data_IF_256804658527
#
_entry.id   IF_256804658527
#
_cell.length_a   1.000
_cell.length_b   1.000
_cell.length_c   1.000
_cell.angle_alpha   90.00
_cell.angle_beta   90.00
_cell.angle_gamma   90.00
#
_symmetry.space_group_name_H-M   'P 1'
#
loop_
_entity.id
_entity.type
_entity.pdbx_description
1 polymer ?
#
# COMPACT_ATOMS: atom_id res chain seq x y z
N UNK A 1 -17.06 -26.18 9.63
CA UNK A 1 -16.21 -25.04 8.91
C UNK A 1 -15.32 -24.54 9.21
N UNK A 2 -13.91 -24.82 8.49
CA UNK A 2 -12.61 -24.38 9.06
C UNK A 2 -12.43 -22.68 8.91
N UNK A 3 -12.46 -21.67 9.63
CA UNK A 3 -12.15 -20.54 9.36
C UNK A 3 -10.55 -20.17 9.68
N UNK A 4 -10.44 -19.57 8.23
CA UNK A 4 -9.19 -18.88 8.20
C UNK A 4 -8.67 -17.50 9.32
N UNK A 5 -7.86 -18.07 9.98
CA UNK A 5 -7.12 -17.68 11.36
C UNK A 5 -6.29 -16.77 10.88
N UNK A 6 -5.83 -16.22 9.74
CA UNK A 6 -4.97 -15.28 9.28
C UNK A 6 -5.66 -13.73 9.23
N UNK A 7 -4.66 -12.76 9.90
CA UNK A 7 -5.37 -11.60 9.66
C UNK A 7 -5.24 -11.04 8.65
N UNK A 8 -6.47 -10.63 8.13
CA UNK A 8 -6.48 -9.99 6.89
C UNK A 8 -5.52 -8.02 6.55
N UNK A 9 -4.93 -8.74 5.72
CA UNK A 9 -3.62 -7.54 4.86
C UNK A 9 -4.56 -7.15 3.77
N UNK A 10 -4.51 -5.64 4.28
CA UNK A 10 -4.83 -4.15 3.34
C UNK A 10 -3.46 -4.08 1.99
N UNK A 11 -3.97 -4.52 0.88
CA UNK A 11 -2.89 -4.01 -0.05
C UNK A 11 -2.18 -2.91 -0.20
N UNK A 12 -2.87 -1.88 0.26
CA UNK A 12 -2.08 -0.76 0.87
C UNK A 12 -1.00 -0.64 1.96
N UNK A 13 -1.45 -1.95 3.11
CA UNK A 13 -0.66 -1.81 4.23
C UNK A 13 0.63 -2.47 3.67
N UNK A 14 0.54 -3.42 2.43
CA UNK A 14 2.18 -3.97 1.55
C UNK A 14 2.73 -2.95 1.42
N UNK A 15 2.08 -1.89 0.33
CA UNK A 15 2.57 -0.56 -0.47
C UNK A 15 2.94 0.01 0.88
N UNK A 16 2.76 0.12 1.53
CA UNK A 16 3.24 1.74 2.50
C UNK A 16 4.46 0.95 3.42
N UNK A 17 4.76 -0.18 3.72
CA UNK A 17 5.55 -0.36 4.55
C UNK A 17 7.05 -1.11 3.67
N UNK A 18 6.35 -1.53 2.38
CA UNK A 18 7.81 -2.48 1.97
C UNK A 18 8.23 -1.83 0.70
N UNK A 19 7.52 -0.20 0.53
CA UNK A 19 7.64 0.39 -0.98
C UNK A 19 7.67 1.79 -0.42
N UNK A 20 6.77 2.95 -0.01
CA UNK A 20 6.87 3.95 0.12
C UNK A 20 7.59 4.36 1.35
N UNK A 21 7.63 4.00 2.46
CA UNK A 21 8.56 3.62 3.96
C UNK A 21 10.30 3.90 3.56
N UNK A 22 10.64 2.43 3.15
CA UNK A 22 11.74 2.55 2.40
C UNK A 22 12.47 3.97 1.83
N UNK A 23 12.06 3.85 0.64
CA UNK A 23 11.90 5.27 -0.40
C UNK A 23 11.67 6.52 -0.03
N UNK A 24 10.68 6.61 0.96
CA UNK A 24 10.67 7.81 2.24
C UNK A 24 9.81 8.55 0.90
N UNK A 25 8.99 8.31 0.14
CA UNK A 25 7.84 8.48 -0.91
C UNK A 25 6.60 8.56 -0.45
N UNK A 26 5.94 9.59 -0.72
CA UNK A 26 4.43 9.51 -0.39
C UNK A 26 3.76 8.80 -1.06
N UNK A 27 2.71 8.83 -1.23
CA UNK A 27 0.99 8.40 -2.13
C UNK A 27 1.03 9.46 -2.92
N UNK A 28 0.92 10.38 -2.93
CA UNK A 28 0.35 11.64 -3.61
C UNK A 28 1.65 11.65 -4.98
N UNK A 29 2.79 11.32 -4.48
CA UNK A 29 4.32 11.32 -5.21
C UNK A 29 3.85 10.34 -5.95
N UNK A 30 3.88 8.71 -5.18
CA UNK A 30 3.51 7.92 -6.29
C UNK A 30 2.19 7.84 -7.25
N UNK A 31 1.08 8.99 -6.51
CA UNK A 31 0.01 8.88 -7.62
C UNK A 31 0.45 10.15 -8.87
N UNK A 32 1.43 10.96 -8.24
CA UNK A 32 1.80 11.33 -9.97
C UNK A 32 2.64 10.83 -10.93
N UNK A 33 3.41 9.87 -10.11
CA UNK A 33 4.81 9.04 -10.59
C UNK A 33 3.49 8.26 -11.66
N UNK A 34 2.76 7.68 -11.30
CA UNK A 34 1.61 6.74 -12.21
C UNK A 34 0.61 7.48 -13.13
N UNK A 35 0.78 8.57 -13.27
CA UNK A 35 -0.46 9.26 -13.79
C UNK A 35 -1.81 9.07 -13.61
N UNK A 36 -2.08 8.56 -12.01
CA UNK A 36 -3.27 8.73 -11.44
C UNK A 36 -3.67 9.40 -10.48
N UNK A 37 -5.34 10.24 -10.04
CA UNK A 37 -5.44 10.40 -9.05
C UNK A 37 -4.99 9.93 -8.16
N UNK A 38 -4.98 11.15 -6.74
CA UNK A 38 -4.00 11.06 -5.93
C UNK A 38 -5.17 10.61 -4.49
N UNK A 39 -6.43 10.25 -5.35
CA UNK A 39 -7.62 10.28 -3.89
C UNK A 39 -8.54 11.88 -3.97
#
# INVERSE_FOLDING_TARGET
MIKNGMRPVHPGEVLREDFLKPLQMSANALSKALHVPAG
#
